data_IF_481018307172
#
_entry.id   IF_481018307172
#
_cell.length_a   1.000
_cell.length_b   1.000
_cell.length_c   1.000
_cell.angle_alpha   90.00
_cell.angle_beta   90.00
_cell.angle_gamma   90.00
#
_symmetry.space_group_name_H-M   'P 1'
#
loop_
_entity.id
_entity.type
_entity.pdbx_description
1 polymer ?
#
# COMPACT_ATOMS: atom_id res chain seq x y z
N UNK A 1 42.25 46.80 26.77
CA UNK A 1 42.72 45.48 26.48
C UNK A 1 40.91 44.60 26.99
N UNK A 2 40.92 44.73 27.81
CA UNK A 2 39.67 44.39 28.86
C UNK A 2 38.23 44.26 28.33
N UNK A 3 37.77 45.56 27.06
CA UNK A 3 37.22 45.63 26.52
C UNK A 3 36.41 44.27 25.29
N UNK A 4 37.70 44.13 24.62
CA UNK A 4 37.66 42.99 23.50
C UNK A 4 37.74 42.10 24.27
N UNK A 5 38.13 41.25 25.35
CA UNK A 5 37.90 39.92 25.98
C UNK A 5 36.50 39.88 26.21
N UNK A 6 35.75 41.03 26.51
CA UNK A 6 34.22 40.90 26.77
C UNK A 6 33.47 40.38 25.81
N UNK A 7 33.71 41.41 25.00
CA UNK A 7 33.30 40.92 23.51
C UNK A 7 33.20 39.33 23.05
N UNK A 8 34.05 39.21 23.42
CA UNK A 8 35.04 37.66 23.00
C UNK A 8 34.04 36.51 23.88
N UNK A 9 34.16 36.95 24.95
CA UNK A 9 33.16 36.26 26.19
C UNK A 9 31.82 36.54 25.36
N UNK A 10 31.21 37.36 25.16
CA UNK A 10 29.98 37.23 24.06
C UNK A 10 30.04 36.71 23.18
N UNK A 11 30.49 36.72 22.37
CA UNK A 11 30.86 35.79 20.93
C UNK A 11 30.66 34.00 21.36
N UNK A 12 31.21 34.00 22.18
CA UNK A 12 31.72 32.24 22.22
C UNK A 12 30.01 32.07 22.95
N UNK A 13 29.53 32.46 23.71
CA UNK A 13 27.94 32.39 24.37
C UNK A 13 26.89 32.10 23.56
N UNK A 14 26.99 32.90 22.02
CA UNK A 14 25.82 33.56 21.16
C UNK A 14 26.53 31.78 19.81
N UNK A 15 27.77 31.23 19.92
CA UNK A 15 28.33 29.90 18.76
C UNK A 15 28.07 28.58 19.40
N UNK A 16 27.52 28.37 20.84
CA UNK A 16 26.84 27.63 21.25
C UNK A 16 25.45 26.92 21.23
N UNK A 17 24.45 27.50 21.24
CA UNK A 17 23.13 27.27 20.90
C UNK A 17 23.03 27.01 19.19
N UNK A 18 24.56 27.87 18.72
CA UNK A 18 24.12 27.33 17.31
C UNK A 18 24.91 25.84 16.75
N UNK A 19 25.92 25.67 17.33
CA UNK A 19 26.07 24.31 17.46
C UNK A 19 25.19 23.21 17.87
N UNK A 20 24.67 23.13 18.61
CA UNK A 20 23.27 22.38 19.66
C UNK A 20 22.16 22.32 18.20
N UNK A 21 21.83 23.18 17.36
CA UNK A 21 21.16 23.86 16.47
C UNK A 21 21.81 22.95 15.20
N UNK A 22 22.81 23.05 14.70
CA UNK A 22 23.62 22.75 13.50
C UNK A 22 23.46 20.95 13.49
N UNK A 23 24.03 20.44 14.92
CA UNK A 23 24.15 19.26 15.22
C UNK A 23 22.63 18.46 14.92
N UNK A 24 21.42 19.44 15.39
CA UNK A 24 19.91 18.67 15.71
C UNK A 24 19.55 18.27 13.98
N UNK A 25 20.33 19.78 13.04
CA UNK A 25 19.35 19.53 11.95
C UNK A 25 20.16 18.43 10.86
N UNK A 26 21.61 18.59 11.03
CA UNK A 26 22.17 17.38 10.77
C UNK A 26 22.04 15.27 10.98
N UNK A 27 21.55 15.63 12.23
CA UNK A 27 20.80 14.27 13.12
C UNK A 27 19.82 14.29 11.92
N UNK A 28 18.80 14.67 11.93
CA UNK A 28 17.21 15.43 11.30
C UNK A 28 17.43 14.61 9.89
N UNK A 29 18.35 15.36 9.23
CA UNK A 29 18.79 15.08 7.73
C UNK A 29 19.46 13.72 7.42
N UNK A 30 20.28 13.22 8.56
CA UNK A 30 20.64 11.84 8.44
C UNK A 30 19.74 11.18 8.81
N UNK A 31 18.69 10.94 9.14
CA UNK A 31 17.38 10.42 9.76
C UNK A 31 16.45 10.40 8.42
N UNK A 32 16.05 10.95 8.46
CA UNK A 32 15.53 11.47 6.62
C UNK A 32 16.09 10.75 5.55
N UNK A 33 17.58 10.76 5.52
CA UNK A 33 18.14 9.97 4.52
C UNK A 33 18.18 8.47 4.43
N UNK A 34 18.27 7.96 5.91
CA UNK A 34 18.53 6.77 6.11
C UNK A 34 16.66 6.19 6.12
N UNK A 35 15.82 6.96 6.05
CA UNK A 35 14.05 6.57 5.99
C UNK A 35 14.09 6.62 4.60
N UNK A 36 14.78 7.53 3.60
CA UNK A 36 14.87 7.02 2.06
C UNK A 36 15.63 5.94 1.57
N UNK A 37 16.64 5.89 1.97
CA UNK A 37 17.58 4.67 1.56
C UNK A 37 16.17 3.40 1.81
N UNK A 38 15.70 3.37 3.08
CA UNK A 38 14.58 1.76 3.78
C UNK A 38 13.63 1.86 2.73
N UNK A 39 13.02 3.05 2.02
CA UNK A 39 11.97 3.03 1.22
C UNK A 39 12.58 2.51 0.12
N UNK A 40 13.84 3.07 -0.60
CA UNK A 40 13.85 2.81 -1.91
C UNK A 40 14.66 1.16 -1.90
N UNK A 41 14.84 0.56 -1.04
CA UNK A 41 15.73 -0.39 -1.01
C UNK A 41 14.44 -1.62 -1.08
N UNK A 42 12.73 -1.23 -0.33
CA UNK A 42 11.95 -1.53 0.05
C UNK A 42 11.18 -2.16 -1.36
N UNK A 43 10.98 -1.02 -2.19
CA UNK A 43 10.35 -0.46 -3.39
C UNK A 43 11.42 -1.59 -4.37
N UNK A 44 12.62 -1.66 -4.49
CA UNK A 44 13.64 -1.98 -5.26
C UNK A 44 13.30 -3.70 -5.40
N UNK A 45 13.28 -4.54 -3.83
CA UNK A 45 12.87 -5.29 -3.69
C UNK A 45 11.07 -5.90 -4.17
N UNK A 46 9.96 -5.33 -3.90
CA UNK A 46 8.60 -5.28 -4.75
C UNK A 46 8.97 -5.34 -6.23
N UNK A 47 9.91 -4.27 -6.87
CA UNK A 47 9.69 -4.46 -8.04
C UNK A 47 10.46 -5.89 -8.39
N UNK A 48 11.01 -5.91 -7.98
CA UNK A 48 12.10 -7.59 -8.11
C UNK A 48 10.94 -8.88 -8.24
N UNK A 49 10.29 -8.80 -7.07
CA UNK A 49 8.95 -9.40 -7.00
C UNK A 49 8.06 -9.53 -8.20
N UNK A 50 7.64 -8.34 -8.63
CA UNK A 50 6.77 -8.11 -9.48
C UNK A 50 6.84 -8.16 -11.26
N UNK A 51 8.77 -8.29 -11.18
CA UNK A 51 9.26 -8.10 -12.62
C UNK A 51 9.03 -10.05 -12.28
N UNK A 52 9.28 -10.75 -11.92
CA UNK A 52 9.57 -12.20 -11.84
C UNK A 52 7.84 -12.82 -12.46
N UNK A 53 8.09 -13.90 -12.78
CA UNK A 53 7.33 -14.43 -13.90
C UNK A 53 5.71 -14.93 -12.93
N UNK A 54 6.18 -15.29 -11.92
CA UNK A 54 5.17 -15.72 -10.51
C UNK A 54 4.76 -14.65 -10.25
N UNK A 55 5.13 -13.57 -10.41
CA UNK A 55 4.96 -11.85 -9.72
C UNK A 55 4.43 -10.85 -10.50
N UNK A 56 4.40 -11.63 -12.13
CA UNK A 56 3.00 -10.98 -12.90
C UNK A 56 2.21 -11.94 -12.97
N UNK A 57 2.20 -13.06 -12.95
CA UNK A 57 1.17 -13.69 -12.56
C UNK A 57 -0.25 -13.58 -11.38
N UNK A 58 0.85 -13.13 -10.68
CA UNK A 58 0.02 -12.79 -9.17
C UNK A 58 -0.78 -11.76 -9.09
N UNK A 59 0.04 -10.32 -9.93
CA UNK A 59 -0.40 -9.48 -9.94
C UNK A 59 -1.78 -9.17 -11.22
N UNK A 60 -1.71 -10.38 -12.08
CA UNK A 60 -2.58 -10.69 -13.04
C UNK A 60 -3.79 -11.21 -12.41
N UNK A 61 -3.51 -12.58 -11.73
CA UNK A 61 -4.51 -12.74 -10.91
C UNK A 61 -5.43 -12.54 -10.05
N UNK A 62 -4.91 -11.05 -9.06
CA UNK A 62 -5.69 -10.00 -8.32
C UNK A 62 -6.05 -9.13 -9.15
N UNK A 63 -6.04 -8.38 -10.36
CA UNK A 63 -6.39 -7.86 -10.83
C UNK A 63 -7.81 -7.79 -11.71
N UNK A 64 -7.54 -9.67 -12.38
CA UNK A 64 -8.88 -10.19 -13.55
C UNK A 64 -8.85 -10.81 -12.61
N UNK A 65 -9.23 -11.49 -11.11
CA UNK A 65 -10.10 -12.62 -10.79
C UNK A 65 -9.80 -13.93 -11.28
N UNK A 66 -8.63 -14.20 -11.84
CA UNK A 66 -8.64 -14.96 -13.08
C UNK A 66 -8.07 -16.70 -12.12
N UNK A 67 -9.12 -17.55 -11.76
CA UNK A 67 -9.01 -18.49 -10.99
C UNK A 67 -8.38 -19.62 -12.14
N UNK A 68 -8.23 -20.39 -11.73
CA UNK A 68 -7.41 -21.16 -12.75
C UNK A 68 -8.73 -22.50 -13.67
N UNK A 69 -8.52 -23.25 -14.53
CA UNK A 69 -9.22 -24.17 -15.24
C UNK A 69 -9.48 -24.91 -14.11
N UNK A 70 -10.77 -24.92 -13.81
CA UNK A 70 -11.59 -26.29 -12.59
C UNK A 70 -11.40 -25.31 -11.41
N UNK A 71 -11.30 -24.28 -10.92
CA UNK A 71 -11.64 -23.60 -9.53
C UNK A 71 -12.68 -22.79 -9.97
N UNK A 72 -13.99 -23.45 -9.05
CA UNK A 72 -15.25 -22.57 -9.28
C UNK A 72 -15.29 -21.66 -7.75
N UNK A 73 -15.76 -20.32 -8.42
CA UNK A 73 -16.11 -19.42 -7.28
C UNK A 73 -17.66 -19.49 -6.48
N UNK A 74 -17.50 -20.08 -5.54
CA UNK A 74 -19.26 -20.01 -4.50
C UNK A 74 -19.18 -18.44 -3.96
N UNK A 75 -20.57 -18.30 -4.67
CA UNK A 75 -20.99 -16.84 -4.41
C UNK A 75 -22.17 -17.29 -2.77
N UNK A 76 -21.96 -17.57 -1.83
CA UNK A 76 -23.74 -17.23 -1.08
C UNK A 76 -23.77 -15.97 -1.04
N UNK A 77 -25.04 -15.96 -1.69
CA UNK A 77 -26.22 -14.76 -1.21
C UNK A 77 -27.02 -15.67 0.06
N UNK A 78 -27.24 -14.20 0.86
CA UNK A 78 -28.17 -15.02 2.28
C UNK A 78 -29.77 -14.73 1.75
N UNK A 79 -30.04 -14.75 0.85
CA UNK A 79 -31.70 -14.62 0.92
C UNK A 79 -32.35 -15.47 2.14
N UNK A 80 -32.34 -14.34 3.19
CA UNK A 80 -33.74 -14.46 3.90
C UNK A 80 -34.76 -14.38 3.66
N UNK A 81 -35.16 -15.15 2.48
CA UNK A 81 -36.86 -15.28 2.57
C UNK A 81 -37.44 -16.47 1.70
N UNK A 82 -38.19 -17.57 1.96
CA UNK A 82 -39.04 -18.51 1.41
C UNK A 82 -38.36 -19.74 0.78
N UNK A 83 -38.22 -20.79 1.94
CA UNK A 83 -39.18 -21.93 1.87
C UNK A 83 -39.44 -22.65 0.25
N UNK A 84 -38.70 -24.17 0.22
CA UNK A 84 -39.19 -25.28 -1.08
C UNK A 84 -39.38 -25.21 -1.82
N UNK A 85 -38.59 -26.13 -2.82
CA UNK A 85 -38.83 -27.06 -3.17
C UNK A 85 -37.75 -27.66 -3.91
N UNK A 86 -37.04 -28.85 -3.96
CA UNK A 86 -36.24 -29.62 -4.85
C UNK A 86 -36.66 -30.24 -6.15
N UNK A 87 -35.99 -29.28 -6.73
CA UNK A 87 -35.51 -30.20 -8.25
C UNK A 87 -34.88 -29.54 -9.34
N UNK A 88 -34.03 -30.33 -9.22
CA UNK A 88 -32.78 -30.01 -10.43
C UNK A 88 -33.05 -29.78 -11.61
N UNK A 89 -33.44 -28.50 -12.44
CA UNK A 89 -33.61 -27.99 -13.67
C UNK A 89 -33.12 -26.45 -13.85
N UNK A 90 -32.55 -25.89 -12.76
CA UNK A 90 -32.89 -24.41 -12.35
C UNK A 90 -31.63 -23.09 -12.85
N UNK A 91 -30.38 -24.11 -13.45
CA UNK A 91 -29.33 -22.98 -13.67
C UNK A 91 -29.90 -22.47 -14.70
N UNK A 92 -30.22 -23.27 -16.15
CA UNK A 92 -30.52 -22.08 -17.20
C UNK A 92 -31.21 -21.18 -17.46
N UNK A 93 -32.47 -21.25 -16.51
CA UNK A 93 -34.17 -20.60 -16.36
C UNK A 93 -33.64 -19.52 -15.56
N UNK A 94 -32.83 -19.47 -14.44
CA UNK A 94 -32.30 -18.66 -13.52
C UNK A 94 -31.32 -17.85 -14.42
N UNK A 95 -30.87 -17.64 -15.06
CA UNK A 95 -29.68 -17.72 -15.88
C UNK A 95 -30.03 -16.14 -16.94
N UNK A 96 -31.06 -16.60 -17.33
CA UNK A 96 -31.86 -15.83 -18.62
C UNK A 96 -32.61 -15.12 -17.97
N UNK A 97 -33.00 -15.12 -16.80
CA UNK A 97 -33.89 -13.84 -16.38
C UNK A 97 -33.19 -13.18 -15.94
N UNK A 98 -31.81 -13.55 -15.33
CA UNK A 98 -30.76 -12.45 -14.60
C UNK A 98 -30.19 -11.49 -15.68
N UNK A 99 -29.63 -11.95 -17.02
CA UNK A 99 -29.24 -11.63 -18.39
C UNK A 99 -29.77 -10.13 -18.56
N UNK A 100 -31.61 -10.68 -19.00
CA UNK A 100 -32.66 -10.00 -19.45
C UNK A 100 -32.80 -8.70 -18.58
N UNK A 101 -32.84 -8.68 -16.81
CA UNK A 101 -32.68 -7.35 -16.51
C UNK A 101 -31.68 -6.84 -16.19
N UNK A 102 -30.18 -6.85 -16.16
CA UNK A 102 -29.31 -6.12 -16.60
C UNK A 102 -28.87 -5.59 -18.12
N UNK A 103 -29.29 -5.96 -18.94
CA UNK A 103 -29.64 -5.43 -20.43
C UNK A 103 -30.65 -5.13 -20.72
N UNK A 104 -31.49 -4.99 -20.50
CA UNK A 104 -33.20 -4.26 -20.62
C UNK A 104 -33.92 -3.69 -19.73
N UNK A 105 -32.56 -3.02 -18.80
CA UNK A 105 -33.30 -1.71 -18.23
C UNK A 105 -31.89 -0.61 -18.58
#
# INVERSE_FOLDING_TARGET
>A
MFGVVLIMLISIVKIVPKLIETNENKENALSELNKIRNQEAGLLLQIDSLSSEAGKERALREKFRVTKDGEGLIVIIDDRDKTDLTENTDSKSKIRSFYNKIFNN
#
